data_IF_102817514903
#
_entry.id   IF_102817514903
#
_cell.length_a   1.000
_cell.length_b   1.000
_cell.length_c   1.000
_cell.angle_alpha   90.00
_cell.angle_beta   90.00
_cell.angle_gamma   90.00
#
_symmetry.space_group_name_H-M   'P 1'
#
loop_
_entity.id
_entity.type
_entity.pdbx_description
1 polymer ?
#
# COMPACT_ATOMS: atom_id res chain seq x y z
N UNK A 1 -6.17 -8.54 0.60
CA UNK A 1 -6.19 -9.52 0.50
C UNK A 1 -4.96 -9.84 -0.29
N UNK A 2 -3.99 -11.13 -0.45
CA UNK A 2 -2.92 -11.10 -1.19
C UNK A 2 -3.27 -12.33 -2.21
N UNK A 3 -2.21 -12.08 -3.48
CA UNK A 3 -2.54 -13.05 -4.30
C UNK A 3 -1.59 -13.19 -4.75
N UNK A 4 -0.79 -14.55 -5.15
CA UNK A 4 0.32 -15.23 -5.63
C UNK A 4 0.04 -15.01 -7.14
N UNK A 5 1.01 -14.90 -7.88
CA UNK A 5 1.35 -14.84 -9.44
C UNK A 5 2.09 -15.79 -9.93
N UNK A 6 1.91 -16.60 -10.66
CA UNK A 6 2.86 -17.85 -11.21
C UNK A 6 3.21 -17.84 -12.32
N UNK A 7 2.25 -17.40 -13.09
CA UNK A 7 2.16 -17.05 -14.95
C UNK A 7 1.17 -15.41 -14.86
N UNK A 8 1.47 -15.89 -16.65
CA UNK A 8 0.76 -14.63 -17.38
C UNK A 8 -0.68 -14.71 -16.77
N UNK A 9 -1.15 -13.30 -17.05
CA UNK A 9 -3.31 -13.65 -16.67
C UNK A 9 -3.47 -12.44 -14.94
N UNK A 10 -4.48 -12.75 -14.78
CA UNK A 10 -5.13 -12.22 -13.98
C UNK A 10 -4.90 -13.03 -12.72
N UNK A 11 -4.51 -12.76 -11.42
CA UNK A 11 -3.93 -13.15 -10.33
C UNK A 11 -5.34 -13.07 -9.46
N UNK A 12 -6.50 -12.84 -9.91
CA UNK A 12 -7.77 -12.83 -8.97
C UNK A 12 -7.61 -11.58 -8.02
N UNK A 13 -9.07 -11.69 -7.15
CA UNK A 13 -9.36 -10.18 -6.65
C UNK A 13 -8.20 -9.98 -5.50
N UNK A 14 -7.31 -9.07 -5.25
CA UNK A 14 -6.57 -8.77 -4.36
C UNK A 14 -5.93 -7.57 -4.30
N UNK A 15 -5.67 -6.71 -3.10
CA UNK A 15 -4.84 -5.46 -3.26
C UNK A 15 -3.54 -5.87 -3.46
N UNK A 16 -2.95 -6.77 -2.43
CA UNK A 16 -1.14 -7.17 -2.92
C UNK A 16 -1.25 -8.33 -3.63
N UNK A 17 -0.17 -8.10 -4.55
CA UNK A 17 0.26 -9.12 -5.54
C UNK A 17 1.85 -9.55 -5.46
N UNK A 18 1.57 -10.85 -4.82
CA UNK A 18 2.93 -11.46 -4.48
C UNK A 18 3.47 -12.27 -5.56
N UNK A 19 5.16 -12.21 -6.34
CA UNK A 19 5.65 -13.04 -6.48
C UNK A 19 6.83 -13.69 -6.53
N UNK A 20 7.49 -14.84 -6.43
CA UNK A 20 8.69 -15.43 -6.41
C UNK A 20 9.22 -15.87 -7.95
N UNK A 21 8.71 -15.94 -8.68
CA UNK A 21 8.82 -16.51 -10.30
C UNK A 21 9.73 -15.19 -10.71
N UNK A 22 10.89 -15.54 -11.14
CA UNK A 22 12.16 -14.78 -11.82
C UNK A 22 12.19 -14.66 -13.45
N UNK A 23 11.53 -13.11 -13.67
CA UNK A 23 11.31 -13.28 -15.41
C UNK A 23 9.95 -12.94 -15.41
N UNK A 24 9.21 -13.13 -14.19
CA UNK A 24 7.43 -12.73 -14.73
C UNK A 24 7.12 -11.19 -14.04
N UNK A 25 6.71 -10.42 -15.12
CA UNK A 25 6.55 -9.15 -15.10
C UNK A 25 5.25 -8.96 -13.83
N UNK A 26 4.98 -7.99 -13.09
CA UNK A 26 3.88 -8.26 -12.04
C UNK A 26 3.58 -6.35 -11.87
N UNK A 27 1.97 -6.06 -12.57
CA UNK A 27 1.50 -5.35 -12.15
C UNK A 27 0.33 -5.12 -11.76
N UNK A 28 0.08 -3.98 -10.81
CA UNK A 28 -0.98 -3.41 -10.39
C UNK A 28 -1.58 -1.66 -10.93
N UNK A 29 -2.71 -1.44 -10.73
CA UNK A 29 -3.41 -0.49 -11.19
C UNK A 29 -3.23 0.55 -10.51
N UNK A 30 -3.00 2.00 -10.87
CA UNK A 30 -3.59 2.75 -10.02
C UNK A 30 -3.65 3.99 -10.79
N UNK A 31 -4.73 4.82 -10.75
CA UNK A 31 -4.74 5.95 -10.28
C UNK A 31 -5.34 7.06 -9.16
N UNK A 32 -4.48 7.78 -8.59
CA UNK A 32 -4.23 8.64 -7.70
C UNK A 32 -3.63 7.59 -6.27
N UNK A 33 -4.58 6.65 -5.94
CA UNK A 33 -4.09 5.40 -4.88
C UNK A 33 -2.23 5.32 -5.15
N UNK A 34 -1.87 5.08 -3.77
CA UNK A 34 -0.40 4.81 -3.92
C UNK A 34 0.16 3.28 -4.06
N UNK A 35 0.80 3.01 -4.81
CA UNK A 35 1.80 1.74 -5.26
C UNK A 35 2.55 2.02 -4.62
N UNK A 36 2.64 0.94 -3.75
CA UNK A 36 4.02 0.51 -2.99
C UNK A 36 4.59 -0.95 -3.66
N UNK A 37 6.15 -0.81 -3.85
CA UNK A 37 7.01 -2.35 -4.21
C UNK A 37 7.42 -2.60 -3.01
N UNK A 38 7.70 -3.86 -2.84
CA UNK A 38 8.44 -4.32 -1.79
C UNK A 38 9.16 -5.35 -2.33
N UNK A 39 10.65 -5.03 -1.66
CA UNK A 39 11.29 -6.77 -2.54
C UNK A 39 12.19 -7.17 -1.18
N UNK A 40 11.96 -8.50 -1.17
CA UNK A 40 13.30 -8.85 -0.23
C UNK A 40 14.37 -9.61 -1.03
N UNK A 41 15.80 -8.86 -1.17
CA UNK A 41 16.54 -9.83 -1.89
C UNK A 41 16.89 -11.26 -1.08
N UNK A 42 16.94 -11.97 -0.30
CA UNK A 42 17.44 -12.94 0.09
C UNK A 42 16.25 -14.06 -0.13
N UNK A 43 15.21 -14.15 -0.06
CA UNK A 43 14.21 -14.85 -0.54
C UNK A 43 14.06 -14.59 -1.93
N UNK A 44 14.03 -13.55 -2.68
CA UNK A 44 14.07 -13.45 -4.03
C UNK A 44 12.27 -13.05 -4.42
N UNK A 45 11.67 -12.19 -3.17
CA UNK A 45 10.59 -12.50 -3.46
C UNK A 45 9.63 -10.88 -3.37
N UNK A 46 8.86 -10.34 -4.20
CA UNK A 46 8.04 -9.12 -4.97
C UNK A 46 6.66 -9.14 -4.55
N UNK A 47 6.37 -7.96 -3.98
CA UNK A 47 4.65 -7.64 -3.31
C UNK A 47 4.54 -6.12 -3.91
N UNK A 48 3.40 -6.49 -4.87
CA UNK A 48 3.06 -5.16 -5.23
C UNK A 48 1.91 -5.17 -4.41
N UNK A 49 1.92 -3.59 -3.55
CA UNK A 49 0.68 -3.51 -2.85
C UNK A 49 -0.51 -2.22 -3.65
N UNK A 50 -1.48 -2.01 -3.84
CA UNK A 50 -2.58 -1.09 -4.05
C UNK A 50 -3.03 -0.58 -2.84
N UNK A 51 -2.58 0.56 -2.53
CA UNK A 51 -2.97 1.75 -1.19
C UNK A 51 -3.65 2.73 -1.31
N UNK A 52 -5.04 2.53 -1.61
CA UNK A 52 -5.85 3.70 -0.85
C UNK A 52 -6.22 4.06 0.88
N UNK A 53 -6.73 4.96 0.62
CA UNK A 53 -7.18 5.03 2.27
C UNK A 53 -8.13 3.96 2.96
N UNK A 54 -8.86 3.48 1.91
CA UNK A 54 -9.40 1.78 2.80
C UNK A 54 -8.23 0.54 3.19
N UNK A 55 -7.60 0.69 1.89
CA UNK A 55 -6.36 -0.37 2.27
C UNK A 55 -5.22 0.19 3.55
N UNK A 56 -5.17 1.69 3.60
CA UNK A 56 -4.72 2.23 4.82
C UNK A 56 -5.11 1.35 5.83
N UNK A 57 -6.65 1.52 6.01
CA UNK A 57 -7.49 1.29 7.26
C UNK A 57 -7.33 -0.31 7.15
N UNK A 58 -7.71 -1.00 6.31
CA UNK A 58 -7.03 -2.23 6.17
C UNK A 58 -5.73 -3.44 6.42
N UNK A 59 -4.78 -2.07 6.25
CA UNK A 59 -3.49 -2.66 6.73
C UNK A 59 -2.73 -3.20 5.30
N UNK A 60 -3.06 -2.82 4.10
CA UNK A 60 -2.70 -3.57 2.77
C UNK A 60 -1.33 -3.72 2.95
N UNK A 61 -0.22 -2.55 3.35
CA UNK A 61 1.45 -2.30 2.99
C UNK A 61 1.52 -3.71 3.97
N UNK A 62 1.04 -3.77 5.82
CA UNK A 62 1.15 -4.75 6.27
C UNK A 62 0.90 -5.96 5.56
N UNK A 63 0.29 -6.18 5.26
CA UNK A 63 -0.52 -7.60 4.40
C UNK A 63 0.62 -8.06 3.78
N UNK A 64 0.92 -6.85 2.57
CA UNK A 64 2.53 -7.31 1.98
C UNK A 64 3.72 -7.39 2.34
N UNK A 65 4.06 -6.70 3.47
CA UNK A 65 5.06 -7.59 4.22
C UNK A 65 4.76 -8.57 4.84
N UNK A 66 4.15 -8.94 5.38
CA UNK A 66 3.78 -10.29 6.04
C UNK A 66 3.47 -11.22 4.72
N UNK A 67 2.88 -11.33 3.59
CA UNK A 67 3.13 -11.72 2.81
C UNK A 67 4.73 -12.56 2.06
N UNK A 68 5.28 -11.47 2.58
CA UNK A 68 7.03 -11.73 2.05
C UNK A 68 7.38 -12.52 3.35
N UNK A 69 7.33 -11.85 4.30
CA UNK A 69 7.72 -12.99 5.77
C UNK A 69 7.00 -14.53 5.43
N UNK A 70 6.14 -14.63 5.48
CA UNK A 70 5.86 -16.46 5.09
C UNK A 70 6.14 -16.60 4.07
N UNK A 71 7.05 -16.42 3.03
CA UNK A 71 7.78 -17.31 2.08
C UNK A 71 9.20 -17.06 2.82
N UNK A 72 9.31 -16.81 4.34
CA UNK A 72 11.03 -16.64 5.05
C UNK A 72 11.32 -14.97 4.82
N UNK A 73 10.85 -14.43 4.04
CA UNK A 73 11.08 -13.27 4.46
C UNK A 73 11.20 -11.94 6.11
N UNK A 74 11.99 -11.24 5.91
CA UNK A 74 11.94 -10.82 6.86
C UNK A 74 12.34 -9.03 6.94
N UNK A 75 11.22 -8.48 7.79
CA UNK A 75 10.89 -6.79 7.39
C UNK A 75 12.45 -6.27 7.40
N UNK A 76 13.35 -6.37 8.29
CA UNK A 76 14.39 -5.57 8.32
C UNK A 76 15.26 -5.32 6.93
N UNK A 77 14.90 -6.45 6.39
CA UNK A 77 15.98 -6.51 4.75
C UNK A 77 14.68 -6.32 3.53
N UNK A 78 14.12 -6.06 3.91
CA UNK A 78 12.75 -5.41 2.88
C UNK A 78 12.77 -4.10 2.08
N UNK A 79 13.32 -4.50 0.81
CA UNK A 79 13.40 -2.46 0.07
C UNK A 79 12.55 -2.27 0.18
N UNK A 80 11.41 -1.13 0.47
CA UNK A 80 10.12 -0.46 0.07
C UNK A 80 10.63 0.57 -0.59
N UNK A 81 9.98 0.47 -1.98
CA UNK A 81 9.55 1.73 -2.71
C UNK A 81 8.20 2.01 -3.00
N UNK A 82 7.82 3.76 -2.30
CA UNK A 82 5.99 4.06 -2.99
C UNK A 82 6.22 4.59 -4.57
N UNK A 83 5.34 4.63 -4.96
CA UNK A 83 5.55 4.68 -6.82
C UNK A 83 4.36 6.44 -6.67
N UNK A 84 4.28 6.76 -8.00
CA UNK A 84 4.13 7.71 -8.16
C UNK A 84 2.21 7.56 -7.97
N UNK A 85 1.69 8.89 -7.19
CA UNK A 85 0.07 8.56 -6.54
C UNK A 85 -0.49 10.33 -6.26
N UNK A 86 -1.02 10.42 -6.09
CA UNK A 86 -1.61 11.68 -5.50
C UNK A 86 -1.18 12.06 -3.75
N UNK A 87 -0.70 13.07 -3.98
CA UNK A 87 0.03 13.76 -2.98
C UNK A 87 -0.68 14.32 -1.76
N UNK A 88 0.08 14.96 -0.83
CA UNK A 88 -0.52 16.21 0.17
C UNK A 88 -0.36 17.21 -0.44
N UNK A 89 -0.13 17.62 -1.35
CA UNK A 89 -0.80 18.95 -2.53
C UNK A 89 -2.39 18.79 -2.59
N UNK A 90 -3.06 18.03 -3.07
CA UNK A 90 -3.66 17.68 -3.59
C UNK A 90 -4.66 16.80 -3.31
N UNK A 91 -4.22 15.91 -1.95
CA UNK A 91 -5.63 14.73 -1.65
C UNK A 91 -6.39 15.33 -0.52
N UNK A 92 -7.62 16.16 -1.45
CA UNK A 92 -8.73 16.33 -0.62
C UNK A 92 -9.56 15.71 0.04
N UNK A 93 -9.55 15.30 1.29
CA UNK A 93 -10.76 14.34 2.18
C UNK A 93 -11.63 14.76 2.95
N UNK A 94 -12.82 14.23 3.42
CA UNK A 94 -13.40 14.83 4.66
C UNK A 94 -13.49 13.62 5.61
N UNK A 95 -14.53 14.19 6.54
CA UNK A 95 -14.52 13.28 7.55
C UNK A 95 -14.92 11.45 7.97
N UNK A 96 -15.22 11.19 6.72
CA UNK A 96 -15.77 10.14 6.49
C UNK A 96 -14.52 9.18 5.93
N UNK A 97 -13.40 10.00 5.50
CA UNK A 97 -12.07 9.51 4.59
C UNK A 97 -11.34 9.27 6.46
N UNK A 98 -11.48 10.19 7.34
CA UNK A 98 -10.58 10.71 8.41
C UNK A 98 -10.96 9.50 9.81
N UNK A 99 -12.22 9.17 10.16
CA UNK A 99 -12.54 8.41 11.17
C UNK A 99 -12.24 6.94 10.60
N UNK A 100 -12.55 6.50 10.08
CA UNK A 100 -12.17 5.06 9.63
C UNK A 100 -10.49 5.30 9.68
N UNK A 101 -9.87 6.58 9.46
CA UNK A 101 -8.30 6.52 10.06
C UNK A 101 -8.08 6.22 11.11
N UNK A 102 -8.62 7.02 11.85
CA UNK A 102 -8.08 7.84 12.88
C UNK A 102 -8.33 6.09 14.05
N UNK A 103 -9.90 5.95 13.74
CA UNK A 103 -10.08 4.66 14.29
C UNK A 103 -9.32 3.05 14.05
N UNK A 104 -8.35 3.03 13.15
CA UNK A 104 -7.92 2.35 12.49
C UNK A 104 -5.83 2.73 12.86
N UNK A 105 -5.53 3.57 13.02
CA UNK A 105 -4.02 4.07 13.44
C UNK A 105 -4.09 4.84 14.38
N UNK A 106 -4.80 5.12 15.35
CA UNK A 106 -5.00 6.26 16.13
C UNK A 106 -4.66 7.69 15.65
N UNK A 107 -3.91 8.83 16.21
CA UNK A 107 -4.07 10.27 16.05
C UNK A 107 -3.39 10.25 14.40
N UNK A 108 -4.16 10.79 13.96
CA UNK A 108 -4.00 11.08 12.31
C UNK A 108 -2.89 12.23 11.47
N UNK A 109 -2.98 13.60 12.89
CA UNK A 109 -2.20 15.12 13.09
C UNK A 109 -1.26 15.09 12.32
N UNK A 110 -0.63 13.96 12.26
CA UNK A 110 0.89 14.45 11.17
C UNK A 110 0.77 14.28 10.23
N UNK A 111 -0.11 13.51 9.75
CA UNK A 111 -0.42 13.52 8.19
C UNK A 111 -1.36 14.08 7.05
N UNK A 112 -1.91 15.01 8.18
CA UNK A 112 -3.65 15.70 7.89
C UNK A 112 -2.86 17.47 7.85
N UNK A 113 -3.41 18.27 6.46
CA UNK A 113 -3.23 19.34 6.51
C UNK A 113 -4.68 20.01 6.34
N UNK A 114 -5.35 21.44 7.40
CA UNK A 114 -6.51 21.49 7.16
C UNK A 114 -6.88 22.50 6.22
N UNK A 115 -8.03 22.41 5.56
CA UNK A 115 -8.13 23.69 4.10
C UNK A 115 -9.18 24.03 4.20
N UNK A 116 -9.86 23.93 5.53
CA UNK A 116 -11.60 24.94 5.80
C UNK A 116 -12.73 23.51 5.15
N UNK A 117 -13.36 24.24 6.24
CA UNK A 117 -14.95 23.42 5.73
C UNK A 117 -14.94 22.53 5.94
N UNK A 118 -14.45 21.65 6.98
CA UNK A 118 -14.90 20.39 7.51
C UNK A 118 -13.79 19.14 6.42
N UNK A 119 -12.86 20.02 5.47
CA UNK A 119 -11.60 19.22 4.65
C UNK A 119 -10.22 19.41 5.10
N UNK A 120 -9.39 18.08 4.53
CA UNK A 120 -8.04 18.18 4.61
C UNK A 120 -7.29 17.47 3.80
N UNK A 121 -6.34 18.05 3.63
CA UNK A 121 -5.11 17.42 2.58
C UNK A 121 -4.62 16.33 3.78
N UNK A 122 -4.68 15.06 3.45
CA UNK A 122 -3.92 14.07 3.11
C UNK A 122 -2.52 13.35 2.52
N UNK A 123 -1.63 13.21 3.89
CA UNK A 123 -0.31 12.67 2.99
C UNK A 123 -0.43 10.85 3.32
N UNK A 124 -0.69 9.96 2.61
CA UNK A 124 -1.05 8.88 2.47
C UNK A 124 0.62 7.95 2.31
N UNK A 125 1.89 8.96 2.00
CA UNK A 125 3.24 8.73 2.02
C UNK A 125 3.78 8.80 3.29
N UNK A 126 3.42 9.21 3.95
CA UNK A 126 3.61 10.03 5.09
C UNK A 126 3.08 8.61 6.57
N UNK A 127 1.82 8.08 6.54
CA UNK A 127 1.42 7.07 6.83
C UNK A 127 1.90 5.53 7.42
#
# INVERSE_FOLDING_TARGET
AAARATGGGSAGEADVLLTTTAGLPAAIVTADCLPVVLYDPQVRALALAHVGWRGTVGGTARAAVQALAARGGAPARIVAAIGPSIGPCCYEVDQAVLDPLRAALGPVEPWITPRGDGRWLLDLWAV
#
